data_IF_862104996564
#
_entry.id   IF_862104996564
#
_cell.length_a   1.000
_cell.length_b   1.000
_cell.length_c   1.000
_cell.angle_alpha   90.00
_cell.angle_beta   90.00
_cell.angle_gamma   90.00
#
_symmetry.space_group_name_H-M   'P 1'
#
loop_
_entity.id
_entity.type
_entity.pdbx_description
1 polymer ?
#
# COMPACT_ATOMS: atom_id res chain seq x y z
N UNK A 1 -37.97 -76.51 54.59
CA UNK A 1 -36.48 -77.08 54.17
C UNK A 1 -35.75 -75.82 54.29
N UNK A 2 -34.92 -75.16 53.80
CA UNK A 2 -33.91 -74.21 53.63
C UNK A 2 -34.23 -72.92 52.60
N UNK A 3 -33.67 -71.52 53.18
CA UNK A 3 -33.53 -70.34 52.78
C UNK A 3 -33.08 -70.29 51.34
N UNK A 4 -33.41 -69.45 50.65
CA UNK A 4 -32.12 -68.24 49.55
C UNK A 4 -32.94 -67.28 50.00
N UNK A 5 -31.99 -66.28 50.76
CA UNK A 5 -31.84 -64.79 50.51
C UNK A 5 -31.34 -64.32 49.11
N UNK A 6 -31.88 -63.45 48.31
CA UNK A 6 -31.27 -62.52 47.16
C UNK A 6 -31.17 -61.24 47.94
N UNK A 7 -29.79 -60.80 47.95
CA UNK A 7 -29.36 -59.52 47.99
C UNK A 7 -29.14 -58.55 46.73
N UNK A 8 -29.79 -57.30 47.29
CA UNK A 8 -29.78 -56.29 45.34
C UNK A 8 -28.57 -55.81 45.76
N UNK A 9 -27.64 -55.93 44.56
CA UNK A 9 -26.13 -54.88 43.72
C UNK A 9 -26.83 -53.81 43.37
N UNK A 10 -26.36 -52.32 44.01
CA UNK A 10 -26.13 -51.37 43.89
C UNK A 10 -25.21 -51.40 42.73
N UNK A 11 -24.62 -50.86 41.75
CA UNK A 11 -23.90 -50.20 40.96
C UNK A 11 -23.79 -49.36 40.92
N UNK A 12 -22.16 -49.05 41.45
CA UNK A 12 -22.04 -47.10 41.35
C UNK A 12 -20.97 -46.99 40.03
N UNK A 13 -21.19 -46.29 39.55
CA UNK A 13 -21.01 -45.12 38.25
C UNK A 13 -19.58 -44.41 38.57
N UNK A 14 -18.32 -44.96 38.40
CA UNK A 14 -17.29 -44.13 38.55
C UNK A 14 -17.17 -42.91 37.47
N UNK A 15 -17.00 -41.81 37.54
CA UNK A 15 -16.92 -40.99 36.53
C UNK A 15 -15.65 -40.51 36.63
N UNK A 16 -14.49 -40.53 35.26
CA UNK A 16 -13.24 -40.38 35.11
C UNK A 16 -13.23 -38.87 34.90
N UNK A 17 -12.20 -37.68 35.56
CA UNK A 17 -12.11 -36.73 34.40
C UNK A 17 -11.33 -36.61 33.54
N UNK A 18 -11.95 -35.37 32.58
CA UNK A 18 -11.31 -35.39 31.15
C UNK A 18 -10.36 -34.90 31.72
N UNK A 19 -8.76 -35.12 31.15
CA UNK A 19 -7.75 -34.32 31.24
C UNK A 19 -7.69 -33.02 29.83
N UNK A 20 -7.94 -31.81 30.11
CA UNK A 20 -7.51 -31.09 29.20
C UNK A 20 -6.32 -30.69 29.10
N UNK A 21 -5.76 -31.19 27.46
CA UNK A 21 -4.63 -30.55 27.32
C UNK A 21 -4.71 -29.24 26.84
N UNK A 22 -3.79 -28.57 27.53
CA UNK A 22 -3.28 -27.23 27.14
C UNK A 22 -2.49 -26.79 25.97
N UNK A 23 -2.78 -26.37 24.65
CA UNK A 23 -2.30 -26.32 23.67
C UNK A 23 -1.11 -25.53 23.89
N UNK A 24 0.12 -25.48 24.04
CA UNK A 24 1.54 -24.45 24.31
C UNK A 24 1.28 -23.52 22.84
N UNK A 25 0.77 -22.33 23.05
CA UNK A 25 0.75 -21.61 21.89
C UNK A 25 2.29 -20.90 21.39
N UNK A 26 2.44 -21.82 19.97
CA UNK A 26 3.84 -21.42 19.09
C UNK A 26 4.20 -20.24 19.09
N UNK A 27 5.50 -19.82 19.68
CA UNK A 27 6.38 -18.41 19.44
C UNK A 27 5.66 -17.98 18.02
N UNK A 28 5.61 -16.94 18.02
CA UNK A 28 5.06 -16.30 17.08
C UNK A 28 6.76 -16.53 16.29
N UNK A 29 6.73 -16.15 15.03
CA UNK A 29 7.95 -16.41 14.17
C UNK A 29 8.29 -15.04 14.31
N UNK A 30 9.32 -14.50 14.13
CA UNK A 30 9.86 -13.21 13.61
C UNK A 30 9.89 -12.82 12.50
N UNK A 31 9.40 -11.89 11.46
CA UNK A 31 9.10 -11.40 10.58
C UNK A 31 10.82 -11.21 10.14
N UNK A 32 11.08 -11.75 9.21
CA UNK A 32 11.97 -11.19 8.73
C UNK A 32 12.30 -9.82 8.31
N UNK A 33 13.57 -9.19 8.57
CA UNK A 33 13.27 -7.92 7.96
C UNK A 33 12.86 -7.44 6.08
N UNK A 34 12.11 -6.51 6.15
CA UNK A 34 11.80 -6.35 4.61
C UNK A 34 12.77 -5.38 4.32
N UNK A 35 13.05 -5.49 3.30
CA UNK A 35 14.40 -4.52 2.85
C UNK A 35 14.01 -3.34 2.35
N UNK A 36 14.76 -2.10 2.57
CA UNK A 36 14.38 -1.14 2.59
C UNK A 36 13.55 -0.09 3.40
N UNK A 37 13.22 -0.96 4.66
CA UNK A 37 12.33 -0.63 5.71
C UNK A 37 13.45 0.28 6.67
N UNK A 38 14.61 -0.20 7.23
CA UNK A 38 16.08 -0.17 7.99
C UNK A 38 16.78 1.42 7.51
N UNK A 39 17.40 2.06 7.77
CA UNK A 39 17.91 3.12 7.24
C UNK A 39 19.49 2.29 6.93
N UNK A 40 20.29 2.26 6.37
CA UNK A 40 21.97 1.85 5.71
C UNK A 40 22.92 2.42 6.44
N UNK A 41 22.56 3.59 7.06
CA UNK A 41 22.88 4.59 7.99
C UNK A 41 22.35 4.19 9.22
N UNK A 42 22.94 4.81 10.13
CA UNK A 42 22.39 5.10 11.82
C UNK A 42 20.87 5.84 11.91
N UNK A 43 20.06 5.10 12.61
CA UNK A 43 18.83 5.69 12.55
C UNK A 43 19.21 7.38 13.42
N UNK A 44 18.53 8.06 12.60
CA UNK A 44 18.91 9.51 13.30
C UNK A 44 17.02 10.15 14.14
N UNK A 45 16.28 9.51 14.51
CA UNK A 45 15.37 9.58 14.63
C UNK A 45 13.88 10.38 14.06
N UNK A 46 14.93 10.43 12.82
CA UNK A 46 13.39 11.13 11.65
C UNK A 46 12.44 9.54 11.06
N UNK A 47 11.47 10.04 10.74
CA UNK A 47 10.40 8.81 10.37
C UNK A 47 9.87 9.40 8.79
N UNK A 48 9.83 8.45 8.12
CA UNK A 48 8.92 8.57 6.94
C UNK A 48 7.48 7.63 7.11
N UNK A 49 6.35 8.17 7.10
CA UNK A 49 5.22 7.12 6.74
C UNK A 49 4.55 7.18 5.80
N UNK A 50 4.26 5.76 4.86
CA UNK A 50 3.87 5.69 3.65
C UNK A 50 2.65 5.16 3.94
N UNK A 51 1.07 5.74 2.78
CA UNK A 51 0.14 4.91 2.92
C UNK A 51 0.13 5.06 1.53
N UNK A 52 -0.38 3.68 1.04
CA UNK A 52 -0.89 3.49 -0.08
C UNK A 52 -2.15 3.97 -1.12
N UNK A 53 -2.63 3.96 -2.13
CA UNK A 53 -4.04 4.13 -2.42
C UNK A 53 -4.80 2.35 -2.32
N UNK A 54 -6.00 2.48 -2.34
CA UNK A 54 -6.80 1.68 -1.94
C UNK A 54 -6.89 0.50 -3.23
N UNK A 55 -6.87 1.04 -4.81
CA UNK A 55 -6.56 -0.06 -5.70
C UNK A 55 -5.97 1.24 -6.63
N UNK A 56 -6.05 0.50 -7.93
CA UNK A 56 -5.62 1.14 -9.55
C UNK A 56 -7.02 1.12 -9.70
N UNK A 57 -7.68 2.36 -10.28
CA UNK A 57 -8.81 2.95 -11.06
C UNK A 57 -8.59 2.79 -12.67
N UNK A 58 -9.87 2.29 -13.39
CA UNK A 58 -9.25 2.66 -14.54
C UNK A 58 -10.04 3.66 -15.41
N UNK A 59 -9.80 4.42 -16.07
CA UNK A 59 -10.65 5.88 -16.71
C UNK A 59 -10.26 5.51 -18.61
N UNK A 60 -11.58 5.79 -19.10
CA UNK A 60 -11.54 5.84 -20.18
C UNK A 60 -12.33 7.07 -20.85
N UNK A 61 -11.30 8.13 -20.92
CA UNK A 61 -12.02 9.18 -21.86
C UNK A 61 -12.11 9.34 -23.56
N UNK A 62 -13.31 8.86 -23.53
CA UNK A 62 -13.75 8.49 -25.02
C UNK A 62 -13.80 10.00 -25.65
N UNK A 63 -13.71 10.04 -27.06
CA UNK A 63 -13.91 11.49 -28.11
C UNK A 63 -14.98 12.14 -27.59
N UNK A 64 -15.96 11.41 -27.58
CA UNK A 64 -17.54 11.53 -27.22
C UNK A 64 -17.95 11.82 -25.88
N UNK A 65 -17.55 12.03 -25.15
CA UNK A 65 -17.61 11.42 -23.67
C UNK A 65 -17.95 9.84 -23.46
N UNK A 66 -16.99 8.87 -23.35
CA UNK A 66 -17.29 7.77 -22.96
C UNK A 66 -18.44 7.49 -21.75
N UNK A 67 -19.56 7.55 -22.26
CA UNK A 67 -20.88 7.15 -21.61
C UNK A 67 -20.76 5.71 -21.37
N UNK A 68 -21.95 5.21 -21.09
CA UNK A 68 -22.92 3.96 -20.17
C UNK A 68 -22.55 2.93 -21.55
N UNK A 69 -22.88 3.68 -22.67
CA UNK A 69 -22.86 2.48 -24.08
C UNK A 69 -21.27 2.20 -24.62
N UNK A 70 -20.48 2.51 -24.39
CA UNK A 70 -18.96 2.43 -24.41
C UNK A 70 -18.38 1.29 -23.39
N UNK A 71 -18.78 1.83 -21.99
CA UNK A 71 -18.87 0.67 -21.40
C UNK A 71 -19.62 -0.55 -21.09
N UNK A 72 -20.75 -0.60 -21.56
CA UNK A 72 -21.59 -1.65 -21.68
C UNK A 72 -20.93 -3.18 -23.19
N UNK A 73 -20.18 -2.15 -24.06
CA UNK A 73 -19.54 -2.67 -25.16
C UNK A 73 -18.66 -3.39 -24.77
N UNK A 74 -18.10 -2.53 -23.72
CA UNK A 74 -16.66 -3.20 -23.20
C UNK A 74 -16.84 -3.89 -22.14
N UNK A 75 -17.55 -3.71 -21.14
CA UNK A 75 -17.95 -4.52 -20.12
C UNK A 75 -16.89 -5.66 -19.58
N UNK A 76 -16.70 -7.00 -20.46
CA UNK A 76 -16.69 -8.07 -20.25
C UNK A 76 -14.67 -8.14 -20.31
N UNK A 77 -14.59 -7.12 -21.17
CA UNK A 77 -13.20 -6.91 -21.15
C UNK A 77 -12.50 -5.95 -20.25
N UNK A 78 -13.02 -5.07 -20.04
CA UNK A 78 -13.04 -4.05 -18.61
C UNK A 78 -13.12 -4.54 -17.45
N UNK A 79 -14.02 -5.53 -16.97
CA UNK A 79 -13.95 -6.43 -15.64
C UNK A 79 -12.59 -6.85 -15.67
N UNK A 80 -12.57 -8.08 -16.62
CA UNK A 80 -11.33 -9.19 -16.54
C UNK A 80 -9.86 -7.85 -16.65
N UNK A 81 -10.03 -6.76 -17.83
CA UNK A 81 -8.69 -5.92 -17.22
C UNK A 81 -8.71 -5.44 -15.75
N UNK A 82 -9.52 -5.23 -15.09
CA UNK A 82 -9.85 -4.66 -13.81
C UNK A 82 -9.62 -5.79 -12.67
N UNK A 83 -10.06 -6.90 -12.89
CA UNK A 83 -9.64 -8.16 -11.79
C UNK A 83 -8.27 -8.59 -12.29
N UNK A 84 -7.72 -8.14 -13.42
CA UNK A 84 -6.29 -8.06 -13.44
C UNK A 84 -5.26 -6.75 -12.87
N UNK A 85 -5.46 -5.59 -13.35
CA UNK A 85 -5.13 -4.50 -12.54
C UNK A 85 -5.45 -4.51 -11.20
N UNK A 86 -6.07 -5.58 -10.31
CA UNK A 86 -6.72 -4.95 -9.23
C UNK A 86 -5.29 -5.97 -8.47
N UNK A 87 -4.46 -7.11 -9.03
CA UNK A 87 -3.62 -7.95 -8.82
C UNK A 87 -1.91 -7.34 -8.89
N UNK A 88 -2.23 -6.54 -9.81
CA UNK A 88 -0.75 -5.73 -10.19
C UNK A 88 -0.25 -4.39 -9.25
N UNK A 89 -1.50 -3.63 -8.73
CA UNK A 89 -1.04 -2.37 -8.22
C UNK A 89 -1.75 -2.51 -6.68
N UNK A 90 -2.22 -3.73 -5.90
CA UNK A 90 -3.07 -3.40 -4.91
C UNK A 90 -2.13 -2.78 -3.97
N UNK A 91 -2.83 -2.74 -2.52
CA UNK A 91 -1.69 -1.95 -1.88
C UNK A 91 -0.54 -2.14 -1.04
N UNK A 92 -0.75 -3.93 -0.93
CA UNK A 92 0.70 -4.16 -0.06
C UNK A 92 1.59 -3.86 -1.62
N UNK A 93 1.64 -4.27 -3.02
CA UNK A 93 2.57 -4.26 -4.08
C UNK A 93 2.78 -3.03 -4.04
N UNK A 94 2.00 -1.65 -4.59
CA UNK A 94 2.39 -0.64 -4.33
C UNK A 94 3.40 -0.06 -2.99
N UNK A 95 3.16 -0.28 -2.17
CA UNK A 95 4.48 -0.18 -0.85
C UNK A 95 5.47 -1.27 -1.06
N UNK A 96 5.27 -2.25 -1.71
CA UNK A 96 6.94 -2.95 -2.13
C UNK A 96 7.53 -2.28 -3.19
N UNK A 97 6.60 -2.20 -4.23
CA UNK A 97 7.35 -1.09 -5.04
C UNK A 97 8.28 0.15 -4.55
N UNK A 98 7.65 0.83 -3.93
CA UNK A 98 8.24 2.05 -3.29
C UNK A 98 9.48 1.83 -2.14
N UNK A 99 9.22 0.60 -1.50
CA UNK A 99 10.47 0.14 -0.64
C UNK A 99 11.98 -0.59 -1.22
N UNK A 100 11.08 -0.78 -2.29
CA UNK A 100 12.47 -1.67 -3.08
C UNK A 100 13.14 -0.42 -4.01
N UNK A 101 12.93 1.07 -4.00
CA UNK A 101 13.75 2.18 -4.65
C UNK A 101 14.43 2.56 -3.29
N UNK A 102 15.17 3.54 -3.23
CA UNK A 102 15.90 4.37 -2.36
C UNK A 102 15.39 5.56 -1.99
N UNK A 103 14.16 5.37 -1.14
CA UNK A 103 13.59 6.81 -0.69
C UNK A 103 14.20 7.45 0.00
N UNK A 104 15.42 7.69 0.27
CA UNK A 104 15.97 8.45 1.41
C UNK A 104 16.94 9.21 0.35
N UNK A 105 17.36 8.77 -0.90
CA UNK A 105 18.27 9.63 -2.10
C UNK A 105 17.10 10.37 -2.92
N UNK A 106 15.94 9.72 -3.38
CA UNK A 106 14.95 10.34 -4.02
C UNK A 106 14.27 11.13 -3.30
N UNK A 107 13.90 11.32 -1.95
CA UNK A 107 13.09 12.48 -1.09
C UNK A 107 14.15 13.21 -0.46
N UNK A 108 13.50 14.49 0.04
CA UNK A 108 14.30 15.27 0.73
C UNK A 108 14.81 14.60 1.91
N UNK A 109 14.77 13.51 2.04
CA UNK A 109 15.09 12.62 3.93
C UNK A 109 16.56 12.48 4.19
N UNK A 110 16.72 11.97 5.50
CA UNK A 110 18.32 11.67 5.78
C UNK A 110 18.64 10.60 5.69
N UNK A 111 19.79 10.09 5.45
CA UNK A 111 20.18 8.93 5.38
C UNK A 111 19.87 7.81 6.17
N UNK A 112 19.51 8.33 7.13
CA UNK A 112 18.96 7.60 8.82
C UNK A 112 17.77 7.83 9.19
N UNK A 113 16.93 8.43 7.94
CA UNK A 113 15.26 8.27 8.30
C UNK A 113 15.02 6.75 8.05
N UNK A 114 13.96 6.28 9.23
CA UNK A 114 13.45 4.96 9.09
C UNK A 114 12.09 4.92 8.27
N UNK A 115 11.81 4.16 8.13
CA UNK A 115 10.51 4.15 6.96
C UNK A 115 9.62 3.61 7.57
N UNK A 116 8.28 3.45 7.49
CA UNK A 116 7.14 3.18 8.25
C UNK A 116 6.16 2.85 7.37
N UNK A 117 5.97 1.32 7.13
CA UNK A 117 4.70 1.33 6.32
C UNK A 117 3.32 1.21 7.02
N UNK A 118 2.35 1.62 6.69
CA UNK A 118 0.74 1.58 6.47
C UNK A 118 0.12 0.94 5.51
N UNK A 119 -0.52 -0.66 5.99
CA UNK A 119 -0.69 -1.31 4.97
C UNK A 119 -2.11 -0.77 4.57
N UNK A 120 -2.65 0.24 5.65
CA UNK A 120 -4.33 0.62 5.15
C UNK A 120 -4.37 1.66 4.77
N UNK A 121 -4.94 1.83 3.26
CA UNK A 121 -5.00 2.93 2.65
C UNK A 121 -5.86 3.78 2.93
N UNK A 122 -5.44 5.30 2.60
CA UNK A 122 -6.39 6.48 3.14
C UNK A 122 -7.27 6.66 2.48
N UNK A 123 -8.53 6.99 3.21
CA UNK A 123 -9.79 7.89 2.02
C UNK A 123 -9.05 8.82 1.77
N UNK A 124 -9.49 8.89 0.25
CA UNK A 124 -8.74 10.19 -0.52
C UNK A 124 -9.64 11.35 -0.34
N UNK A 125 -11.05 11.39 0.32
CA UNK A 125 -11.21 12.74 1.06
C UNK A 125 -10.86 13.50 1.88
N UNK A 126 -10.01 12.85 2.71
CA UNK A 126 -9.39 12.94 4.06
C UNK A 126 -7.86 13.72 3.55
N UNK A 127 -7.52 13.30 2.18
CA UNK A 127 -6.49 13.95 1.98
C UNK A 127 -5.75 15.40 2.40
N UNK A 128 -6.88 16.14 1.93
CA UNK A 128 -6.53 17.23 1.92
C UNK A 128 -7.55 18.20 3.26
N UNK A 129 -7.91 17.43 3.96
CA UNK A 129 -9.01 17.63 5.35
C UNK A 129 -7.44 17.88 6.24
N UNK A 130 -7.32 16.60 6.57
CA UNK A 130 -6.61 15.99 7.83
C UNK A 130 -5.31 17.01 7.45
N UNK A 131 -4.79 17.72 7.92
CA UNK A 131 -3.37 18.96 8.78
C UNK A 131 -2.62 18.58 9.56
N UNK A 132 -2.71 17.40 10.71
CA UNK A 132 -2.29 17.25 11.55
C UNK A 132 -1.35 16.24 11.30
N UNK A 133 -0.43 15.61 11.83
CA UNK A 133 0.63 13.74 11.93
C UNK A 133 -0.92 12.93 11.68
N UNK A 134 -0.72 12.05 10.93
CA UNK A 134 -1.52 10.57 10.79
C UNK A 134 -1.80 9.77 11.73
N UNK A 135 0.07 9.53 12.13
CA UNK A 135 -0.12 8.31 13.07
C UNK A 135 0.36 9.05 14.18
N UNK A 136 0.26 8.30 15.54
CA UNK A 136 1.08 8.69 16.80
C UNK A 136 2.34 8.75 17.15
N UNK A 137 2.86 8.63 16.22
CA UNK A 137 4.54 8.49 16.03
C UNK A 137 5.36 9.89 17.14
N UNK A 138 6.23 10.09 17.64
CA UNK A 138 6.46 10.28 18.67
C UNK A 138 8.11 11.02 17.84
N UNK A 139 8.22 10.33 16.90
CA UNK A 139 9.71 11.08 16.36
C UNK A 139 9.73 12.12 15.78
N UNK A 140 11.13 12.43 15.91
CA UNK A 140 11.94 14.36 16.08
C UNK A 140 11.45 14.72 15.13
N UNK A 141 11.65 13.93 13.84
CA UNK A 141 11.48 14.62 12.65
C UNK A 141 10.12 13.78 11.91
N UNK A 142 9.18 14.28 11.07
CA UNK A 142 8.52 13.26 10.79
C UNK A 142 8.21 13.45 9.48
N UNK A 143 7.41 12.92 8.67
CA UNK A 143 7.39 13.31 7.05
C UNK A 143 6.22 11.71 6.68
N UNK A 144 5.85 12.33 5.85
CA UNK A 144 4.62 11.45 4.93
C UNK A 144 4.63 11.46 3.40
N UNK A 145 4.70 10.09 2.72
CA UNK A 145 4.13 9.87 1.45
C UNK A 145 3.20 9.48 1.72
N UNK A 146 2.07 9.69 0.96
CA UNK A 146 0.48 9.41 0.69
C UNK A 146 0.15 8.93 -1.13
N UNK A 147 0.02 7.60 -1.08
CA UNK A 147 -0.10 7.39 -2.73
C UNK A 147 -2.10 7.92 -2.78
N UNK A 148 -2.52 8.71 -3.44
CA UNK A 148 -3.54 9.00 -3.22
C UNK A 148 -4.53 8.75 -4.49
N UNK A 149 -3.83 8.19 -5.60
CA UNK A 149 -4.60 7.74 -6.49
C UNK A 149 -3.47 7.10 -7.70
N UNK A 150 -3.91 5.51 -8.32
CA UNK A 150 -3.32 5.22 -9.11
C UNK A 150 -4.37 5.38 -10.17
N UNK A 151 -4.08 5.46 -11.68
CA UNK A 151 -4.55 5.75 -12.24
C UNK A 151 -3.91 5.32 -14.22
N UNK A 152 -5.36 4.08 -14.74
CA UNK A 152 -4.82 3.93 -16.18
C UNK A 152 -5.36 4.82 -16.72
N UNK A 153 -4.72 5.19 -17.67
CA UNK A 153 -5.57 6.44 -18.82
C UNK A 153 -5.22 5.57 -20.55
N UNK A 154 -6.35 5.70 -21.01
CA UNK A 154 -6.32 5.29 -22.19
C UNK A 154 -7.17 6.62 -23.31
N UNK A 155 -5.98 7.29 -23.86
CA UNK A 155 -6.14 8.44 -25.25
C UNK A 155 -6.46 8.00 -26.37
N UNK A 156 -7.16 8.43 -26.99
CA UNK A 156 -7.02 8.37 -28.67
C UNK A 156 -6.12 8.88 -29.16
N UNK A 157 -5.58 10.03 -29.13
CA UNK A 157 -3.86 10.73 -29.18
C UNK A 157 -2.69 9.92 -28.59
N UNK A 158 -2.74 9.74 -27.12
CA UNK A 158 -1.54 9.49 -26.54
C UNK A 158 -1.32 8.40 -25.92
N UNK A 159 -1.91 7.88 -26.25
CA UNK A 159 -1.98 5.97 -26.06
C UNK A 159 -2.51 5.69 -24.87
N UNK A 160 -1.62 4.99 -24.29
CA UNK A 160 -2.07 4.60 -22.82
C UNK A 160 -0.84 5.19 -22.08
N UNK A 161 -1.28 5.02 -20.66
CA UNK A 161 -0.59 5.29 -19.60
C UNK A 161 -0.85 5.11 -18.30
N UNK A 162 0.09 4.89 -17.36
CA UNK A 162 -0.25 4.90 -15.71
C UNK A 162 -0.16 6.24 -14.81
N UNK A 163 -0.94 6.76 -14.58
CA UNK A 163 -0.83 8.14 -13.98
C UNK A 163 -1.19 7.70 -12.04
N UNK A 164 -0.34 8.78 -11.10
CA UNK A 164 -0.33 8.06 -9.82
C UNK A 164 0.28 9.39 -9.22
N UNK A 165 -1.03 10.10 -8.33
CA UNK A 165 -1.10 10.89 -7.59
C UNK A 165 0.01 10.84 -6.39
N UNK A 166 0.71 11.43 -5.77
CA UNK A 166 1.29 11.14 -4.41
C UNK A 166 1.12 12.75 -3.86
N UNK A 167 1.62 12.47 -2.57
CA UNK A 167 1.66 13.35 -1.86
C UNK A 167 2.86 13.40 -0.67
N UNK A 168 3.77 14.76 -0.73
CA UNK A 168 4.61 14.08 0.11
C UNK A 168 4.33 15.84 1.16
N UNK A 169 4.63 14.93 2.68
CA UNK A 169 4.15 15.91 3.68
C UNK A 169 5.54 16.08 4.63
N UNK A 170 5.87 17.25 5.35
CA UNK A 170 6.92 17.02 6.19
C UNK A 170 6.02 17.82 7.45
N UNK A 171 6.28 18.27 8.43
CA UNK A 171 6.09 18.38 10.17
C UNK A 171 7.30 19.02 10.88
N UNK A 172 6.72 19.95 11.26
CA UNK A 172 7.93 20.53 12.14
C UNK A 172 7.77 19.92 13.75
N UNK A 173 8.24 20.21 15.05
CA UNK A 173 8.16 19.59 16.48
C UNK A 173 6.92 20.13 17.04
N UNK A 174 6.14 21.54 16.15
CA UNK A 174 4.73 21.31 16.40
C UNK A 174 3.70 20.93 16.14
N UNK A 175 3.95 19.53 15.62
CA UNK A 175 2.96 18.72 14.28
C UNK A 175 2.13 19.87 12.83
N UNK A 176 3.17 20.61 12.75
CA UNK A 176 2.33 21.28 12.00
C UNK A 176 2.83 21.31 10.53
N UNK A 177 2.34 20.98 9.62
CA UNK A 177 3.00 21.03 8.16
C UNK A 177 3.58 22.03 7.62
N UNK A 178 4.76 21.90 7.33
CA UNK A 178 6.01 23.14 6.86
C UNK A 178 5.95 23.29 5.50
N UNK A 179 5.83 21.49 5.26
CA UNK A 179 5.70 21.59 3.55
C UNK A 179 4.99 20.80 2.54
N UNK A 180 4.33 20.62 1.86
CA UNK A 180 3.30 19.98 0.76
C UNK A 180 3.20 19.92 -0.27
N UNK A 181 3.91 18.74 -1.15
CA UNK A 181 3.91 18.55 -2.74
C UNK A 181 2.81 17.87 -2.64
N UNK A 182 2.10 18.02 -3.67
CA UNK A 182 1.05 17.00 -4.03
C UNK A 182 1.10 17.31 -5.95
N UNK A 183 1.02 16.25 -6.58
CA UNK A 183 1.68 16.08 -7.92
C UNK A 183 1.49 14.90 -8.58
N UNK A 184 1.04 15.15 -10.05
CA UNK A 184 1.09 13.58 -10.63
C UNK A 184 2.14 13.21 -11.27
N UNK A 185 3.08 12.12 -10.84
CA UNK A 185 4.34 11.41 -12.24
C UNK A 185 2.78 10.32 -12.94
N UNK A 186 3.20 10.65 -13.95
CA UNK A 186 2.39 10.08 -15.37
C UNK A 186 3.39 9.71 -16.47
N UNK A 187 3.95 8.42 -16.64
CA UNK A 187 4.13 7.36 -17.68
C UNK A 187 3.78 6.41 -18.32
N UNK A 188 4.37 6.43 -19.74
CA UNK A 188 3.34 5.36 -20.97
C UNK A 188 3.71 3.95 -20.30
N UNK A 189 2.50 3.53 -21.24
CA UNK A 189 2.68 1.70 -21.12
C UNK A 189 2.59 1.18 -22.62
N UNK A 190 3.39 0.14 -22.65
CA UNK A 190 3.62 -0.54 -24.27
C UNK A 190 2.63 -1.59 -24.34
N UNK A 191 2.75 -2.20 -23.00
CA UNK A 191 2.07 -4.06 -22.97
C UNK A 191 1.11 -3.87 -22.70
N UNK A 192 0.57 -3.10 -21.12
CA UNK A 192 -0.52 -3.01 -20.69
C UNK A 192 -1.85 -2.43 -21.38
N UNK A 193 -3.15 -2.85 -21.41
CA UNK A 193 -3.32 -3.86 -21.04
C UNK A 193 -3.21 -4.73 -22.65
N UNK A 194 -2.72 -6.24 -22.10
CA UNK A 194 -2.50 -7.14 -22.73
C UNK A 194 -3.44 -7.74 -23.58
N UNK A 195 -3.01 -8.05 -24.46
CA UNK A 195 -4.50 -8.65 -26.01
C UNK A 195 -3.75 -10.11 -25.77
N UNK A 196 -5.28 -10.65 -26.22
CA UNK A 196 -5.34 -11.84 -26.84
C UNK A 196 -3.98 -12.68 -27.33
N UNK A 197 -3.27 -13.62 -26.77
CA UNK A 197 -2.26 -14.49 -27.62
C UNK A 197 -0.72 -13.66 -26.75
N UNK A 198 -0.90 -12.19 -26.25
CA UNK A 198 0.27 -11.81 -25.73
C UNK A 198 0.54 -12.46 -24.41
N UNK A 199 1.68 -11.96 -23.93
CA UNK A 199 1.77 -12.35 -22.22
C UNK A 199 1.72 -10.96 -21.43
N UNK A 200 0.73 -11.70 -20.58
CA UNK A 200 -0.19 -11.00 -19.60
C UNK A 200 0.85 -11.02 -18.55
N UNK A 201 1.35 -11.71 -18.15
CA UNK A 201 2.53 -11.67 -17.43
C UNK A 201 3.22 -10.57 -17.53
N UNK A 202 4.10 -10.43 -18.56
CA UNK A 202 4.85 -9.08 -18.53
C UNK A 202 4.24 -8.37 -18.56
N UNK A 203 2.76 -7.83 -19.37
CA UNK A 203 2.48 -6.41 -19.39
C UNK A 203 1.29 -6.21 -17.97
N UNK A 204 1.68 -7.32 -16.78
CA UNK A 204 1.24 -6.89 -15.36
C UNK A 204 2.44 -6.59 -15.00
N UNK A 205 3.63 -6.96 -15.14
CA UNK A 205 5.07 -6.65 -14.74
C UNK A 205 5.14 -4.95 -15.17
N UNK A 206 4.90 -4.81 -16.16
CA UNK A 206 4.88 -3.40 -16.44
C UNK A 206 4.36 -2.21 -15.79
N UNK A 207 3.31 -2.40 -15.14
CA UNK A 207 2.60 -1.91 -14.18
C UNK A 207 3.37 -1.27 -13.52
N UNK A 208 3.86 -2.20 -12.34
CA UNK A 208 5.53 -2.28 -11.13
C UNK A 208 5.92 -0.94 -11.53
N UNK A 209 6.61 -1.56 -13.02
CA UNK A 209 7.77 -0.59 -13.26
C UNK A 209 7.28 0.45 -13.65
N UNK A 210 6.48 0.70 -14.09
CA UNK A 210 5.58 2.29 -14.43
C UNK A 210 5.15 3.25 -13.30
N UNK A 211 5.01 2.31 -12.70
CA UNK A 211 4.42 2.72 -11.19
C UNK A 211 5.45 3.49 -10.53
N UNK A 212 7.06 3.25 -10.72
CA UNK A 212 8.56 3.18 -9.97
C UNK A 212 8.62 4.38 -10.62
N UNK A 213 8.50 4.32 -12.08
CA UNK A 213 9.09 5.57 -12.82
C UNK A 213 8.12 6.73 -12.24
N UNK A 214 6.59 6.56 -12.30
CA UNK A 214 5.53 7.84 -11.81
C UNK A 214 6.96 8.41 -10.59
N UNK A 215 7.00 7.57 -9.63
CA UNK A 215 7.21 7.95 -8.20
C UNK A 215 8.57 9.06 -8.53
N UNK A 216 9.79 8.40 -9.19
CA UNK A 216 10.86 8.93 -9.14
C UNK A 216 10.66 9.93 -10.25
N UNK A 217 9.76 10.38 -11.18
CA UNK A 217 9.63 11.52 -11.84
C UNK A 217 8.79 12.72 -10.74
N UNK A 218 7.88 12.37 -9.96
CA UNK A 218 7.31 13.09 -8.96
C UNK A 218 8.62 13.50 -7.47
N UNK A 219 9.29 12.40 -7.41
CA UNK A 219 10.34 12.88 -6.75
C UNK A 219 11.11 13.99 -6.97
N UNK A 220 11.85 13.87 -8.04
CA UNK A 220 12.57 15.21 -8.68
C UNK A 220 12.13 16.17 -8.78
N UNK A 221 10.68 15.89 -8.82
CA UNK A 221 9.83 17.19 -8.69
C UNK A 221 9.25 17.93 -8.03
N UNK A 222 9.71 16.75 -6.75
CA UNK A 222 9.10 17.39 -5.36
C UNK A 222 10.75 18.26 -5.03
N UNK A 223 11.60 17.44 -5.24
CA UNK A 223 12.82 18.14 -4.43
C UNK A 223 13.12 19.39 -5.18
N UNK A 224 13.19 19.73 -6.62
CA UNK A 224 12.94 20.98 -7.40
C UNK A 224 11.94 22.18 -7.23
N UNK A 225 11.07 21.92 -6.08
CA UNK A 225 10.22 22.48 -5.61
C UNK A 225 9.72 22.79 -4.15
N UNK A 226 11.15 22.04 -3.33
CA UNK A 226 11.52 21.88 -2.19
C UNK A 226 11.81 23.50 -1.76
N UNK A 227 11.09 23.82 -0.60
CA UNK A 227 11.65 25.31 0.18
C UNK A 227 13.03 24.92 0.39
N UNK A 228 13.89 25.96 -0.63
CA UNK A 228 15.24 26.07 0.01
C UNK A 228 15.23 26.33 1.68
N UNK A 229 16.19 26.11 2.08
CA UNK A 229 16.67 25.87 3.61
C UNK A 229 16.73 27.14 4.03
N UNK A 230 16.23 28.33 4.12
CA UNK A 230 16.78 29.58 4.92
C UNK A 230 17.55 29.23 6.19
N UNK A 231 18.94 29.53 6.01
CA UNK A 231 19.94 29.20 7.13
C UNK A 231 19.37 30.09 8.15
N UNK A 232 19.13 29.21 9.49
CA UNK A 232 18.89 30.21 10.88
C UNK A 232 20.11 30.89 10.78
N UNK A 233 19.49 32.00 11.07
CA UNK A 233 20.23 33.33 11.48
C UNK A 233 20.51 33.32 13.11
#
# INVERSE_FOLDING_TARGET
MKMISRACLLAALVFAPAAHAQDAAAPAAATAPVPGLQPAAAADGCELHLWPAERMRSQTTGLLGGGLLDAALHADRDSSNQSLMASALDSPSQLDALVAMDLRTLLPLTPGTTIIRHEQPLERKTMNKIKTRRSDSAAACYSELIVADVFYMKAAIYGRSLRTLFMYRRFDAAQKITWEYKAWGGNGLSLFPPKEGEDAVAALGELGTVYQKNFVEYAHNAITAAPKKVAAK
#
